data_IF_316560208465
#
_entry.id   IF_316560208465
#
_cell.length_a   1.000
_cell.length_b   1.000
_cell.length_c   1.000
_cell.angle_alpha   90.00
_cell.angle_beta   90.00
_cell.angle_gamma   90.00
#
_symmetry.space_group_name_H-M   'P 1'
#
loop_
_entity.id
_entity.type
_entity.pdbx_description
1 polymer ?
#
# COMPACT_ATOMS: atom_id res chain seq x y z
N UNK A 1 12.91 0.38 -16.60
CA UNK A 1 12.65 0.31 -15.54
C UNK A 1 12.02 1.90 -15.31
N UNK A 2 12.87 2.84 -15.57
CA UNK A 2 12.71 4.29 -14.94
C UNK A 2 11.09 4.66 -16.07
N UNK A 3 10.57 4.09 -17.05
CA UNK A 3 9.75 4.61 -17.59
C UNK A 3 8.51 3.69 -16.85
N UNK A 4 8.67 2.60 -16.08
CA UNK A 4 7.33 1.91 -15.46
C UNK A 4 7.46 3.21 -14.38
N UNK A 5 8.49 3.06 -13.18
CA UNK A 5 8.78 4.18 -12.32
C UNK A 5 7.66 5.08 -12.82
N UNK A 6 7.99 6.45 -13.61
CA UNK A 6 7.95 7.80 -13.92
C UNK A 6 6.23 7.31 -14.55
N UNK A 7 5.90 6.55 -14.96
CA UNK A 7 4.42 6.18 -14.97
C UNK A 7 3.60 5.97 -13.95
N UNK A 8 4.26 4.99 -13.08
CA UNK A 8 3.89 4.76 -11.30
C UNK A 8 3.39 6.50 -10.72
N UNK A 9 4.74 7.35 -10.88
CA UNK A 9 4.69 8.42 -9.79
C UNK A 9 3.63 9.48 -10.61
N UNK A 10 3.34 9.49 -11.75
CA UNK A 10 2.50 10.31 -12.62
C UNK A 10 0.95 9.95 -12.27
N UNK A 11 0.68 8.92 -12.10
CA UNK A 11 -0.60 8.08 -11.91
C UNK A 11 -0.81 8.63 -10.14
N UNK A 12 0.42 8.00 -9.41
CA UNK A 12 -0.15 8.66 -8.14
C UNK A 12 -0.28 10.15 -8.11
N UNK A 13 0.06 11.00 -8.36
CA UNK A 13 0.34 12.58 -8.82
C UNK A 13 -1.35 12.96 -9.46
N UNK A 14 -1.76 12.21 -10.35
CA UNK A 14 -2.87 12.34 -11.08
C UNK A 14 -3.90 12.52 -10.08
N UNK A 15 -3.84 10.75 -9.59
CA UNK A 15 -5.31 10.19 -8.06
C UNK A 15 -4.64 11.49 -7.52
N UNK A 16 -4.25 12.10 -6.43
CA UNK A 16 -3.02 13.23 -5.50
C UNK A 16 -4.29 14.73 -5.97
N UNK A 17 -3.97 14.74 -7.29
CA UNK A 17 -4.59 15.74 -7.52
C UNK A 17 -5.94 15.92 -7.67
N UNK A 18 -6.44 15.13 -8.06
CA UNK A 18 -8.34 14.96 -8.44
C UNK A 18 -8.59 14.68 -6.54
N UNK A 19 -8.40 14.23 -5.61
CA UNK A 19 -8.66 13.53 -4.74
C UNK A 19 -8.44 14.68 -3.70
N UNK A 20 -7.29 15.10 -3.16
CA UNK A 20 -6.82 15.74 -2.17
C UNK A 20 -7.24 17.67 -2.24
N UNK A 21 -7.51 18.35 -3.48
CA UNK A 21 -8.36 19.25 -3.20
C UNK A 21 -9.67 19.12 -3.22
N UNK A 22 -10.59 18.01 -3.39
CA UNK A 22 -12.09 17.85 -3.21
C UNK A 22 -11.87 17.42 -1.69
N UNK A 23 -10.93 16.63 -1.25
CA UNK A 23 -11.11 16.46 0.62
C UNK A 23 -10.63 17.55 1.21
N UNK A 24 -9.66 18.69 0.56
CA UNK A 24 -9.55 20.05 1.80
C UNK A 24 -10.92 20.86 1.49
N UNK A 25 -11.21 21.16 0.64
CA UNK A 25 -12.45 21.44 -0.13
C UNK A 25 -13.28 21.22 1.20
N UNK A 26 -14.22 20.19 1.37
CA UNK A 26 -15.15 19.27 2.18
C UNK A 26 -14.41 19.69 3.69
N UNK A 27 -13.70 20.35 4.12
CA UNK A 27 -12.71 20.13 5.35
C UNK A 27 -12.60 18.81 6.14
N UNK A 28 -12.70 17.44 5.20
CA UNK A 28 -12.44 16.48 5.72
C UNK A 28 -11.07 15.91 5.57
N UNK A 29 -10.51 16.30 6.81
CA UNK A 29 -9.03 16.64 6.97
C UNK A 29 -8.56 15.09 7.52
N UNK A 30 -9.13 14.21 7.88
CA UNK A 30 -9.19 13.11 8.37
C UNK A 30 -9.15 11.74 7.02
N UNK A 31 -9.69 12.01 6.30
CA UNK A 31 -9.87 11.32 5.00
C UNK A 31 -9.08 12.02 4.25
N UNK A 32 -8.45 12.63 4.55
CA UNK A 32 -6.86 13.42 3.86
C UNK A 32 -6.31 12.76 4.16
N UNK A 33 -5.11 12.56 5.63
CA UNK A 33 -4.85 11.80 6.16
C UNK A 33 -4.74 10.13 5.66
N UNK A 34 -6.24 9.14 5.68
CA UNK A 34 -6.03 7.99 5.73
C UNK A 34 -5.74 7.70 4.04
N UNK A 35 -6.64 8.86 3.36
CA UNK A 35 -6.11 9.00 1.83
C UNK A 35 -4.42 8.48 1.34
N UNK A 36 -3.47 9.45 2.21
CA UNK A 36 -2.37 9.45 1.88
C UNK A 36 -1.83 8.20 2.22
N UNK A 37 -2.14 7.75 3.75
CA UNK A 37 -1.98 6.40 4.30
C UNK A 37 -1.56 5.01 2.99
N UNK A 38 -3.25 4.97 2.14
CA UNK A 38 -3.17 4.24 1.63
C UNK A 38 -2.56 4.46 0.36
N UNK A 39 -2.41 5.71 -0.34
CA UNK A 39 -1.80 5.98 -1.30
C UNK A 39 -0.15 5.84 -1.36
N UNK A 40 0.27 6.28 -0.19
CA UNK A 40 1.83 5.94 -0.01
C UNK A 40 2.17 4.33 0.53
N UNK A 41 1.47 3.89 1.10
CA UNK A 41 1.35 1.74 1.06
C UNK A 41 1.24 1.39 -0.49
N UNK A 42 0.46 1.78 -1.22
CA UNK A 42 0.33 1.69 -2.51
C UNK A 42 1.20 2.04 -3.56
N UNK A 43 1.89 2.75 -3.01
CA UNK A 43 3.02 3.59 -3.82
C UNK A 43 4.21 2.93 -3.63
N UNK A 44 4.67 2.38 -2.55
CA UNK A 44 5.72 1.64 -1.61
C UNK A 44 5.65 -0.01 -2.68
N UNK A 45 4.69 -0.18 -2.40
CA UNK A 45 4.09 -1.98 -2.55
C UNK A 45 4.62 -1.92 -4.60
N UNK A 46 4.04 -1.13 -4.90
CA UNK A 46 4.62 -1.21 -6.38
C UNK A 46 5.63 -0.77 -6.68
N UNK A 47 6.54 0.14 -6.14
CA UNK A 47 7.78 0.00 -5.99
C UNK A 47 8.73 -1.11 -5.74
N UNK A 48 8.27 -1.83 -4.84
CA UNK A 48 8.84 -3.12 -4.34
C UNK A 48 8.81 -3.88 -5.65
N UNK A 49 7.76 -3.76 -5.91
CA UNK A 49 7.19 -4.91 -7.50
C UNK A 49 8.05 -4.45 -8.83
N UNK A 50 8.23 -3.06 -8.78
CA UNK A 50 8.99 -2.89 -10.39
C UNK A 50 10.64 -2.93 -9.98
N UNK A 51 10.71 -2.74 -8.72
CA UNK A 51 12.29 -3.05 -8.08
C UNK A 51 12.39 -4.52 -7.85
N UNK A 52 11.33 -5.32 -8.19
CA UNK A 52 11.69 -7.07 -8.14
C UNK A 52 11.95 -7.43 -6.89
N UNK A 53 11.82 -6.94 -6.04
CA UNK A 53 12.29 -7.47 -4.68
C UNK A 53 10.66 -7.91 -3.78
N UNK A 54 11.62 -8.64 -4.01
CA UNK A 54 10.82 -9.80 -3.32
C UNK A 54 10.17 -9.91 -1.96
N UNK A 55 9.08 -9.63 -2.62
CA UNK A 55 8.04 -9.28 -0.85
C UNK A 55 7.51 -10.65 -0.30
N UNK A 56 7.92 -11.12 0.40
CA UNK A 56 7.02 -12.65 1.26
C UNK A 56 5.97 -12.54 1.17
N UNK A 57 5.48 -13.51 0.53
CA UNK A 57 4.22 -13.70 0.04
C UNK A 57 3.19 -13.79 1.56
N UNK A 58 2.41 -13.29 1.36
CA UNK A 58 1.25 -12.84 2.51
C UNK A 58 0.60 -14.24 3.42
N UNK A 59 0.80 -15.77 2.61
CA UNK A 59 0.43 -17.06 2.94
C UNK A 59 1.72 -17.56 3.81
N UNK A 60 2.61 -16.78 3.52
CA UNK A 60 3.73 -17.52 4.65
C UNK A 60 3.87 -16.66 5.79
N UNK A 61 3.78 -15.59 5.69
CA UNK A 61 3.29 -14.49 6.84
C UNK A 61 2.53 -14.99 7.74
N UNK A 62 0.63 -15.61 7.31
CA UNK A 62 0.19 -15.77 7.62
C UNK A 62 0.35 -17.55 8.30
N UNK A 63 1.03 -18.17 8.09
CA UNK A 63 1.79 -19.54 8.01
C UNK A 63 2.24 -19.40 9.54
N UNK A 64 3.21 -18.08 9.58
CA UNK A 64 4.26 -17.95 10.51
C UNK A 64 3.37 -16.87 11.58
N UNK A 65 2.48 -16.51 11.29
CA UNK A 65 1.60 -16.06 12.63
C UNK A 65 0.92 -17.38 13.03
N UNK A 66 0.15 -18.05 12.74
CA UNK A 66 -0.77 -19.10 12.48
C UNK A 66 -0.04 -20.36 13.14
N UNK A 67 1.21 -20.91 12.91
CA UNK A 67 2.18 -21.97 13.67
C UNK A 67 1.94 -21.75 15.09
N UNK A 68 2.20 -21.12 15.63
CA UNK A 68 2.06 -20.64 17.20
C UNK A 68 0.85 -21.24 17.45
N UNK A 69 -0.27 -20.93 16.91
CA UNK A 69 -1.58 -21.50 17.74
C UNK A 69 -2.23 -22.74 16.66
N UNK A 70 -1.47 -23.83 15.30
CA UNK A 70 -1.66 -24.92 15.31
C UNK A 70 -0.86 -26.05 16.81
N UNK A 71 0.11 -25.19 17.24
CA UNK A 71 0.57 -26.14 18.44
C UNK A 71 0.25 -25.90 19.57
N UNK A 72 -0.97 -25.17 20.01
CA UNK A 72 -1.93 -24.97 21.16
C UNK A 72 -3.69 -26.11 20.35
N UNK A 73 -4.02 -25.71 19.60
CA UNK A 73 -5.18 -26.26 18.80
C UNK A 73 -5.19 -27.79 18.07
N UNK A 74 -3.86 -28.11 18.54
CA UNK A 74 -3.51 -29.47 17.99
C UNK A 74 -3.57 -30.89 18.72
N UNK A 75 -4.35 -30.65 19.73
CA UNK A 75 -4.24 -31.65 20.51
C UNK A 75 -6.11 -32.12 20.49
#
# INVERSE_FOLDING_TARGET
MAFKILGLTLLFIFFSMLEVPRLLREKRLKEVVVFFIFLIAGYVLNLFYVLNIQIIPANRIISFLLKPIEKFWGQ
#
